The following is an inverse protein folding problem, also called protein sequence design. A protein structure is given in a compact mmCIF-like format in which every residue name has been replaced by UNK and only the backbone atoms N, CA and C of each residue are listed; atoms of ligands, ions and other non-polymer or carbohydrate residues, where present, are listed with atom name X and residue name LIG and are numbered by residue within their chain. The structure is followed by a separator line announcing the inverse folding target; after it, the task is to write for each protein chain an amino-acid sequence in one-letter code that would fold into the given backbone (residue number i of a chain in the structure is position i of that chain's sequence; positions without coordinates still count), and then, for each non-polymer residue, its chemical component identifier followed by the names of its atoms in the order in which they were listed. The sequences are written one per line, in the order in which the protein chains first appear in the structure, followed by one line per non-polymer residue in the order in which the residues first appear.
data_IF_224609077884
#
_entry.id   IF_224609077884
#
_cell.length_a   1.000
_cell.length_b   1.000
_cell.length_c   1.000
_cell.angle_alpha   90.00
_cell.angle_beta   90.00
_cell.angle_gamma   90.00
#
_symmetry.space_group_name_H-M   'P 1'
#
loop_
_entity.id
_entity.type
_entity.pdbx_description
1 polymer ?
#
# COMPACT_ATOMS: atom_id res chain seq x y z
N UNK A 1 -27.08 6.00 8.82
CA UNK A 1 -25.50 6.01 8.67
C UNK A 1 -25.29 6.39 10.06
N UNK A 2 -24.18 5.84 10.21
CA UNK A 2 -23.46 5.61 11.81
C UNK A 2 -23.00 6.59 12.03
N UNK A 3 -22.57 7.13 13.66
CA UNK A 3 -21.79 8.29 14.30
C UNK A 3 -20.22 7.73 13.92
N UNK A 4 -19.49 6.66 13.81
CA UNK A 4 -18.52 5.51 14.03
C UNK A 4 -17.80 5.70 12.31
N UNK A 5 -18.71 6.18 11.64
CA UNK A 5 -18.50 6.71 10.03
C UNK A 5 -17.74 8.36 10.06
N UNK A 6 -17.93 9.27 10.92
CA UNK A 6 -17.91 10.39 11.11
C UNK A 6 -16.82 10.39 11.77
N UNK A 7 -16.10 9.37 12.44
CA UNK A 7 -14.25 8.93 13.01
C UNK A 7 -13.81 8.82 11.79
N UNK A 8 -13.97 8.90 10.50
CA UNK A 8 -13.13 8.66 9.00
C UNK A 8 -12.46 9.76 8.77
N UNK A 9 -11.57 9.67 9.01
CA UNK A 9 -10.68 11.15 8.56
C UNK A 9 -9.54 10.49 8.08
N UNK A 10 -8.17 11.59 7.19
CA UNK A 10 -7.00 11.19 6.76
C UNK A 10 -5.91 9.83 7.86
N UNK A 11 -6.09 9.33 7.30
CA UNK A 11 -5.46 7.76 7.95
C UNK A 11 -3.96 8.23 8.36
N UNK A 12 -3.64 9.06 8.19
CA UNK A 12 -2.03 9.85 8.85
C UNK A 12 -2.45 10.74 10.03
N UNK A 13 -3.44 10.91 10.23
CA UNK A 13 -3.76 11.77 11.54
C UNK A 13 -4.69 10.52 12.35
N UNK A 14 -4.66 9.35 12.01
CA UNK A 14 -5.16 8.36 13.09
C UNK A 14 -4.01 7.30 13.88
N UNK A 15 -4.45 7.18 14.99
CA UNK A 15 -3.27 6.17 15.49
C UNK A 15 -3.68 4.98 14.80
N UNK A 16 -3.04 4.21 15.22
CA UNK A 16 -2.69 2.61 14.45
C UNK A 16 -3.90 1.96 15.13
N UNK A 17 -4.28 1.66 16.23
CA UNK A 17 -5.64 1.30 17.09
C UNK A 17 -6.69 2.07 16.55
N UNK A 18 -6.66 3.46 16.45
CA UNK A 18 -8.17 4.15 15.56
C UNK A 18 -8.41 3.26 14.30
N UNK A 19 -7.05 3.41 13.74
CA UNK A 19 -7.07 2.29 12.50
C UNK A 19 -7.74 1.27 12.17
N UNK A 20 -7.52 0.07 13.00
CA UNK A 20 -7.24 -0.69 12.82
C UNK A 20 -9.01 -1.21 13.51
N UNK A 21 -9.54 -0.70 13.97
CA UNK A 21 -10.74 -0.50 14.61
C UNK A 21 -11.76 -0.03 13.48
N UNK A 22 -11.56 1.85 12.33
CA UNK A 22 -12.06 1.45 11.44
C UNK A 22 -12.11 0.73 10.49
N UNK A 23 -11.50 0.03 10.27
CA UNK A 23 -10.52 -0.49 9.24
C UNK A 23 -11.87 -1.86 9.16
N UNK A 24 -12.64 -2.58 10.43
CA UNK A 24 -13.23 -3.48 10.33
C UNK A 24 -15.06 -2.62 10.46
N UNK A 25 -15.12 -1.67 10.84
CA UNK A 25 -16.33 -0.81 10.56
C UNK A 25 -16.34 -0.22 9.32
N UNK A 26 -15.41 -0.26 8.41
CA UNK A 26 -15.32 0.29 6.93
C UNK A 26 -16.15 -1.39 6.10
N UNK A 27 -15.15 -1.92 6.76
CA UNK A 27 -15.34 -3.45 5.86
C UNK A 27 -17.34 -3.84 6.01
N UNK A 28 -17.51 -3.64 7.25
CA UNK A 28 -19.08 -4.00 7.44
C UNK A 28 -19.90 -2.71 6.58
N UNK A 29 -19.42 -1.55 6.30
CA UNK A 29 -20.67 -0.99 5.97
C UNK A 29 -20.47 -0.47 4.50
N UNK A 30 -18.92 -0.73 3.86
CA UNK A 30 -19.15 -0.54 2.31
C UNK A 30 -18.54 -1.73 1.50
N UNK A 31 -18.95 -1.98 0.38
CA UNK A 31 -17.89 -2.89 -0.75
C UNK A 31 -16.62 -2.22 -0.40
N UNK A 32 -15.42 -3.14 -0.81
CA UNK A 32 -14.12 -3.05 -0.63
C UNK A 32 -13.48 -3.81 -1.22
N UNK A 33 -12.89 -3.80 -1.90
CA UNK A 33 -11.65 -4.38 -2.66
C UNK A 33 -9.92 -3.42 -2.59
N UNK A 34 -9.54 -4.24 -2.60
CA UNK A 34 -7.85 -4.44 -2.61
C UNK A 34 -7.05 -4.61 -3.76
N UNK A 35 -6.19 -4.46 -4.51
CA UNK A 35 -5.69 -4.55 -5.26
C UNK A 35 -3.84 -3.93 -4.75
N UNK A 36 -3.07 -5.29 -5.17
CA UNK A 36 -1.51 -4.92 -4.90
C UNK A 36 -0.76 -5.42 -5.89
N UNK A 37 0.40 -4.56 -6.08
CA UNK A 37 1.36 -4.95 -7.05
C UNK A 37 2.59 -5.37 -6.36
N UNK A 38 3.21 -6.06 -6.97
CA UNK A 38 4.50 -6.88 -6.22
C UNK A 38 5.79 -5.96 -6.59
N UNK A 39 6.40 -6.35 -5.81
CA UNK A 39 8.34 -5.43 -6.17
C UNK A 39 8.35 -5.36 -7.73
N UNK A 40 8.71 -7.03 -7.70
CA UNK A 40 8.66 -6.93 -9.41
C UNK A 40 8.40 -6.19 -10.53
N UNK A 41 6.87 -6.03 -10.12
CA UNK A 41 5.79 -5.20 -10.82
C UNK A 41 6.61 -3.52 -10.41
N UNK A 42 6.51 -3.05 -9.37
CA UNK A 42 6.81 -1.83 -8.82
C UNK A 42 8.49 -1.95 -9.29
N UNK A 43 9.32 -2.93 -9.92
CA UNK A 43 10.51 -2.64 -10.27
C UNK A 43 10.77 -2.46 -12.07
N UNK A 44 9.68 -2.95 -12.45
CA UNK A 44 9.33 -2.61 -14.02
C UNK A 44 8.11 -1.47 -14.18
N UNK A 45 7.16 -1.34 -13.60
CA UNK A 45 6.53 -0.43 -14.60
C UNK A 45 6.97 1.39 -13.61
N UNK A 46 7.86 1.32 -12.87
CA UNK A 46 8.25 2.57 -11.21
C UNK A 46 6.77 2.81 -10.48
N UNK A 47 7.24 2.95 -9.24
CA UNK A 47 6.46 3.36 -8.33
C UNK A 47 4.70 4.10 -8.41
N UNK A 48 4.66 4.58 -9.61
CA UNK A 48 3.36 5.78 -10.11
C UNK A 48 2.62 5.17 -10.90
N UNK A 49 3.19 4.13 -11.77
CA UNK A 49 2.46 3.13 -12.67
C UNK A 49 2.30 1.95 -12.09
N UNK A 50 2.89 1.19 -11.27
CA UNK A 50 1.94 0.38 -10.18
C UNK A 50 0.84 0.49 -9.09
N UNK A 51 1.29 1.61 -8.55
CA UNK A 51 -0.29 2.59 -8.05
C UNK A 51 -1.24 1.86 -8.58
N UNK A 52 -1.27 2.55 -9.70
CA UNK A 52 -2.53 2.52 -10.86
C UNK A 52 -2.95 1.19 -11.50
N UNK A 53 -1.53 0.16 -11.18
CA UNK A 53 -2.02 -1.45 -11.85
C UNK A 53 -2.65 -1.87 -10.33
N UNK A 54 -2.47 -1.10 -9.28
CA UNK A 54 -2.99 -1.72 -8.16
C UNK A 54 -4.30 -1.36 -7.48
N UNK A 55 -4.32 -0.11 -8.25
CA UNK A 55 -5.59 1.02 -8.21
C UNK A 55 -6.69 -0.32 -9.22
N UNK A 56 -6.30 -0.51 -10.84
CA UNK A 56 -6.49 -1.37 -11.50
C UNK A 56 -7.21 -2.31 -10.92
N UNK A 57 -6.85 -2.89 -10.56
CA UNK A 57 -6.86 -4.39 -9.70
C UNK A 57 -8.41 -4.35 -8.78
N UNK A 58 -7.90 -3.31 -7.97
CA UNK A 58 -8.84 -3.11 -6.64
C UNK A 58 -10.41 -2.69 -7.72
N UNK A 59 -10.27 -2.06 -8.59
CA UNK A 59 -11.30 -1.43 -9.66
C UNK A 59 -12.24 -2.78 -10.04
N UNK A 60 -11.54 -3.80 -11.06
CA UNK A 60 -11.74 -4.94 -11.18
C UNK A 60 -12.25 -5.25 -10.19
N UNK A 61 -12.26 -5.85 -9.07
CA UNK A 61 -12.51 -6.60 -7.98
C UNK A 61 -14.08 -6.01 -7.41
N UNK A 62 -14.09 -4.75 -7.28
CA UNK A 62 -15.13 -3.87 -7.29
C UNK A 62 -16.45 -4.11 -8.05
N UNK A 63 -16.25 -4.57 -9.64
CA UNK A 63 -16.93 -4.68 -10.10
C UNK A 63 -17.83 -5.69 -10.03
N UNK A 64 -17.78 -6.61 -9.14
CA UNK A 64 -19.26 -7.42 -9.02
C UNK A 64 -19.92 -6.87 -8.15
N UNK A 65 -19.76 -5.72 -7.25
CA UNK A 65 -20.55 -5.11 -6.67
C UNK A 65 -21.28 -4.20 -7.23
N UNK A 66 -21.13 -4.01 -8.97
CA UNK A 66 -22.43 -2.94 -9.41
C UNK A 66 -23.31 -3.67 -10.14
N UNK A 67 -24.31 -2.96 -9.14
CA UNK A 67 -25.35 -2.87 -10.09
C UNK A 67 -25.70 -2.47 -11.79
N UNK A 68 -26.30 -3.74 -12.79
CA UNK A 68 -26.12 -3.05 -13.88
C UNK A 68 -27.17 -1.61 -14.46
N UNK A 69 -26.63 -0.61 -14.81
CA UNK A 69 -27.24 0.24 -15.19
C UNK A 69 -27.27 1.57 -14.21
N UNK A 70 -26.46 1.26 -12.99
CA UNK A 70 -26.53 2.46 -12.54
C UNK A 70 -25.20 2.99 -12.66
N UNK A 71 -24.72 4.46 -12.96
CA UNK A 71 -23.49 4.95 -13.14
C UNK A 71 -23.04 5.35 -12.03
N UNK A 72 -21.69 5.41 -11.89
CA UNK A 72 -20.73 5.65 -10.53
C UNK A 72 -19.40 6.25 -11.61
N UNK A 73 -18.76 7.18 -10.31
CA UNK A 73 -17.65 7.91 -10.59
C UNK A 73 -16.48 7.38 -9.32
N UNK A 74 -15.38 7.58 -10.13
CA UNK A 74 -13.92 6.89 -9.26
C UNK A 74 -13.64 8.00 -8.88
N UNK A 75 -13.50 8.05 -7.44
CA UNK A 75 -12.96 9.34 -6.76
C UNK A 75 -11.43 8.85 -6.33
N UNK A 76 -10.61 9.77 -6.77
CA UNK A 76 -8.98 9.40 -6.96
C UNK A 76 -8.13 10.42 -6.06
N UNK A 77 -7.72 9.99 -4.89
CA UNK A 77 -6.73 11.09 -4.30
C UNK A 77 -5.41 11.40 -5.03
N UNK A 78 -5.41 12.93 -5.20
CA UNK A 78 -4.14 13.48 -5.82
C UNK A 78 -4.43 14.19 -6.97
N UNK A 79 -3.93 14.86 -8.00
CA UNK A 79 -4.43 15.40 -9.20
C UNK A 79 -4.38 14.32 -10.20
N UNK A 80 -4.09 13.27 -10.50
CA UNK A 80 -3.96 12.22 -11.65
C UNK A 80 -4.97 11.38 -11.30
N UNK A 81 -5.40 10.92 -13.05
CA UNK A 81 -6.38 10.24 -13.34
C UNK A 81 -5.59 9.29 -13.44
N UNK A 82 -6.02 7.79 -13.00
CA UNK A 82 -5.70 6.50 -13.26
C UNK A 82 -5.23 6.08 -14.42
N UNK A 83 -4.03 5.65 -14.48
CA UNK A 83 -3.92 5.49 -16.53
C UNK A 83 -3.96 4.00 -16.40
N UNK A 84 -5.05 3.90 -17.69
CA UNK A 84 -5.58 2.61 -18.35
C UNK A 84 -6.69 2.52 -17.81
N UNK A 85 -7.67 3.46 -17.11
CA UNK A 85 -8.86 2.96 -16.66
C UNK A 85 -9.91 3.67 -17.59
N UNK A 86 -10.94 3.41 -18.33
CA UNK A 86 -11.34 4.53 -19.28
C UNK A 86 -13.14 4.81 -18.72
N UNK A 87 -13.31 4.09 -17.92
CA UNK A 87 -14.17 4.79 -16.56
C UNK A 87 -14.35 6.41 -16.35
N UNK A 88 -15.34 6.75 -15.97
CA UNK A 88 -15.85 7.87 -15.27
C UNK A 88 -14.67 8.14 -13.97
N UNK A 89 -13.74 8.85 -13.96
CA UNK A 89 -12.90 9.62 -12.82
C UNK A 89 -12.46 10.85 -12.53
N UNK A 90 -12.37 11.48 -11.41
CA UNK A 90 -12.33 12.89 -10.55
C UNK A 90 -11.07 12.56 -9.75
N UNK A 91 -9.92 13.00 -10.13
CA UNK A 91 -8.90 13.44 -9.09
C UNK A 91 -9.44 14.26 -7.89
N UNK A 92 -8.92 14.14 -6.79
CA UNK A 92 -9.57 15.13 -5.55
C UNK A 92 -7.94 15.28 -5.06
N UNK A 93 -7.47 16.74 -5.15
CA UNK A 93 -6.12 16.99 -4.41
C UNK A 93 -6.98 16.74 -2.77
N UNK A 94 -6.43 16.58 -1.77
CA UNK A 94 -6.11 16.12 -0.59
C UNK A 94 -7.45 15.83 -0.38
N UNK A 95 -8.12 14.63 -1.19
CA UNK A 95 -9.06 13.75 -1.42
C UNK A 95 -9.31 13.45 -0.04
N UNK A 96 -8.30 12.61 0.71
CA UNK A 96 -8.64 12.35 2.16
C UNK A 96 -8.93 12.99 3.23
N UNK A 97 -8.72 14.22 3.34
CA UNK A 97 -9.33 15.00 4.34
C UNK A 97 -11.19 15.46 3.37
N UNK A 98 -11.91 15.55 2.33
CA UNK A 98 -12.41 15.94 1.49
C UNK A 98 -13.83 15.26 1.23
N UNK A 99 -13.22 13.79 1.57
CA UNK A 99 -14.29 12.82 0.47
C UNK A 99 -14.28 11.51 1.39
N UNK A 100 -14.93 11.10 2.45
CA UNK A 100 -15.62 10.02 3.09
C UNK A 100 -14.76 8.93 2.18
N UNK A 101 -14.88 8.38 1.36
CA UNK A 101 -14.75 7.37 0.45
C UNK A 101 -13.63 7.53 0.08
N UNK A 102 -12.83 8.32 -0.30
CA UNK A 102 -11.27 8.43 0.14
C UNK A 102 -10.56 8.28 0.67
N UNK A 103 -10.76 8.88 2.13
CA UNK A 103 -10.65 8.17 3.39
C UNK A 103 -10.79 7.38 3.83
N UNK A 104 -11.79 6.19 3.41
CA UNK A 104 -12.00 4.85 4.07
C UNK A 104 -10.69 4.31 3.67
N UNK A 105 -10.86 4.72 2.16
CA UNK A 105 -9.89 3.56 1.18
C UNK A 105 -8.19 3.96 1.53
N UNK A 106 -7.77 4.45 1.79
CA UNK A 106 -6.74 5.19 2.63
C UNK A 106 -6.37 4.49 3.82
N UNK A 107 -7.58 4.57 5.07
CA UNK A 107 -7.21 3.34 5.85
C UNK A 107 -7.17 1.88 5.66
N UNK A 108 -8.19 1.20 4.66
CA UNK A 108 -8.64 0.06 4.34
C UNK A 108 -6.69 -0.07 3.67
N UNK A 109 -5.97 0.97 2.66
CA UNK A 109 -4.78 0.67 2.05
C UNK A 109 -3.39 0.39 3.25
N UNK A 110 -3.46 1.31 4.25
CA UNK A 110 -2.57 1.71 4.91
C UNK A 110 -2.78 1.00 5.97
N UNK A 111 -4.14 0.14 6.69
CA UNK A 111 -4.16 -1.31 7.52
C UNK A 111 -3.94 -2.44 6.65
N UNK A 112 -4.53 -2.34 5.75
CA UNK A 112 -3.56 -4.11 4.66
C UNK A 112 -2.00 -4.22 4.61
N UNK A 113 -1.44 -2.82 3.94
CA UNK A 113 -0.29 -2.27 3.56
C UNK A 113 0.52 -2.86 5.13
N UNK A 114 0.52 -2.36 6.62
CA UNK A 114 0.55 -2.44 8.07
C UNK A 114 0.95 -3.99 8.66
N UNK A 115 -0.27 -4.43 8.15
CA UNK A 115 -0.39 -5.96 7.98
C UNK A 115 0.50 -6.82 7.33
N UNK A 116 0.91 -6.35 5.95
CA UNK A 116 1.56 -7.32 5.56
C UNK A 116 3.06 -7.02 5.84
N UNK A 117 3.76 -5.98 6.51
CA UNK A 117 4.72 -5.70 6.70
C UNK A 117 5.02 -6.41 8.69
N UNK A 118 3.79 -6.36 8.93
CA UNK A 118 3.90 -7.88 10.62
C UNK A 118 4.06 -9.01 9.81
N UNK A 119 3.83 -9.17 9.13
CA UNK A 119 3.79 -10.77 8.64
C UNK A 119 5.47 -10.89 7.79
N UNK A 120 5.32 -9.58 7.20
CA UNK A 120 7.08 -10.02 7.00
C UNK A 120 7.97 -9.59 7.90
N UNK A 121 7.85 -9.21 8.57
CA UNK A 121 8.47 -8.97 10.12
C UNK A 121 8.44 -10.14 11.33
N UNK A 122 7.46 -11.02 11.24
CA UNK A 122 7.40 -12.42 11.67
C UNK A 122 8.58 -13.48 10.87
N UNK A 123 8.26 -12.95 9.46
CA UNK A 123 9.11 -14.19 8.21
C UNK A 123 10.29 -13.88 8.50
N UNK A 124 10.61 -12.46 8.28
CA UNK A 124 12.06 -12.11 8.48
C UNK A 124 12.74 -10.85 10.05
N UNK A 125 12.92 -11.52 11.08
CA UNK A 125 13.03 -11.23 12.22
C UNK A 125 13.78 -9.77 12.56
N UNK A 126 15.28 -10.16 12.01
CA UNK A 126 16.47 -9.41 11.43
C UNK A 126 16.16 -7.96 10.92
N UNK A 127 15.27 -7.49 9.87
CA UNK A 127 15.08 -6.85 9.06
C UNK A 127 14.01 -5.28 10.10
N UNK A 128 12.94 -6.10 10.89
CA UNK A 128 12.14 -4.90 12.01
C UNK A 128 11.39 -4.36 10.57
N UNK A 129 10.81 -5.40 9.86
CA UNK A 129 9.85 -4.30 9.12
C UNK A 129 8.74 -4.24 10.31
N UNK A 130 8.24 -4.40 10.71
CA UNK A 130 6.96 -4.62 11.61
C UNK A 130 7.04 -3.04 12.40
N UNK A 131 8.10 -2.47 12.68
CA UNK A 131 8.55 -1.74 12.91
C UNK A 131 8.72 -0.10 12.20
N UNK A 132 9.61 -0.54 11.05
CA UNK A 132 10.00 0.64 10.12
C UNK A 132 8.83 0.38 8.79
N UNK A 133 8.21 -0.58 8.70
CA UNK A 133 7.34 -0.42 7.65
C UNK A 133 7.95 -0.72 6.13
N UNK A 134 9.16 -1.15 6.01
CA UNK A 134 10.02 -0.91 4.96
C UNK A 134 10.70 0.42 4.78
N UNK A 135 10.71 1.25 5.77
CA UNK A 135 11.20 2.64 5.60
C UNK A 135 12.84 2.24 5.75
N UNK A 136 13.48 3.03 4.89
CA UNK A 136 15.16 3.21 5.08
C UNK A 136 15.81 3.51 6.39
N UNK A 137 14.96 3.34 7.80
CA UNK A 137 15.67 3.37 9.03
C UNK A 137 17.05 2.62 8.97
N UNK A 138 18.20 3.34 10.02
CA UNK A 138 19.42 2.97 10.10
C UNK A 138 19.71 1.49 10.31
N UNK A 139 18.82 1.08 11.57
CA UNK A 139 18.20 -0.31 12.10
C UNK A 139 18.19 -1.30 10.40
N UNK A 140 17.19 -0.73 9.44
CA UNK A 140 16.72 -1.68 8.23
C UNK A 140 18.18 -1.16 7.16
N UNK A 141 18.50 -0.17 7.28
CA UNK A 141 19.99 -0.40 6.24
C UNK A 141 21.06 -1.16 6.90
N UNK A 142 21.29 -1.13 8.17
CA UNK A 142 21.89 -2.19 8.87
C UNK A 142 21.65 -3.59 8.63
N UNK A 143 20.55 -3.81 8.81
CA UNK A 143 20.42 -5.22 8.46
C UNK A 143 20.24 -5.79 6.67
N UNK A 144 20.51 -4.85 5.98
CA UNK A 144 20.64 -4.98 4.16
C UNK A 144 21.92 -5.33 4.23
N UNK A 145 22.78 -4.40 5.42
CA UNK A 145 24.24 -4.52 5.08
C UNK A 145 24.81 -5.71 5.74
N UNK A 146 24.34 -6.54 6.43
CA UNK A 146 24.75 -7.11 7.60
C UNK A 146 24.12 -9.01 6.95
N UNK A 147 22.83 -8.42 7.05
CA UNK A 147 22.24 -10.10 6.44
C UNK A 147 21.82 -10.22 5.29
N UNK A 148 22.19 -9.15 4.06
CA UNK A 148 21.34 -8.87 2.69
C UNK A 148 20.43 -8.77 2.08
N UNK A 149 19.95 -8.86 0.88
CA UNK A 149 19.15 -8.15 0.22
C UNK A 149 17.62 -9.73 0.38
N UNK A 150 16.71 -9.10 0.82
CA UNK A 150 15.77 -9.98 0.36
C UNK A 150 15.01 -9.85 -1.39
N UNK A 151 15.11 -10.89 -2.16
CA UNK A 151 14.61 -11.25 -2.89
C UNK A 151 12.93 -10.97 -2.92
N UNK A 152 12.26 -10.06 -3.88
CA UNK A 152 10.93 -9.87 -3.76
C UNK A 152 10.48 -9.19 -2.92
N UNK A 153 11.34 -8.94 -1.76
CA UNK A 153 10.64 -7.86 -0.89
C UNK A 153 11.59 -6.09 -0.69
N UNK A 154 13.02 -6.61 -0.87
CA UNK A 154 13.70 -5.05 -1.51
C UNK A 154 13.06 -4.70 -2.84
N UNK A 155 12.85 -3.40 -3.33
CA UNK A 155 12.73 -2.61 -4.37
C UNK A 155 14.31 -2.35 -4.64
N UNK A 156 14.44 -2.96 -6.21
CA UNK A 156 15.91 -2.43 -6.63
C UNK A 156 15.90 -0.56 -6.47
N UNK A 157 15.24 0.18 -6.87
CA UNK A 157 15.39 1.73 -6.29
C UNK A 157 16.18 1.66 -5.20
N UNK A 158 15.15 1.30 -4.45
CA UNK A 158 15.66 1.44 -2.78
C UNK A 158 17.08 1.38 -2.67
N UNK A 159 17.37 -0.16 -2.98
CA UNK A 159 18.74 -1.04 -2.75
C UNK A 159 19.74 0.15 -3.67
N UNK A 160 19.59 0.74 -4.66
CA UNK A 160 20.33 1.67 -5.09
C UNK A 160 21.13 2.64 -4.03
N UNK A 161 19.88 3.32 -3.19
CA UNK A 161 20.07 4.15 -2.70
C UNK A 161 20.82 3.69 -1.66
N UNK A 162 20.95 2.46 -1.17
CA UNK A 162 21.73 2.17 0.26
C UNK A 162 22.89 1.58 -0.11
N UNK A 163 22.93 1.08 -1.37
CA UNK A 163 24.44 0.19 -2.00
C UNK A 163 25.53 1.07 -2.25
N UNK A 164 24.81 1.91 -2.77
CA UNK A 164 25.61 3.24 -3.69
C UNK A 164 26.75 3.65 -2.58
N UNK A 165 26.21 4.09 -1.76
CA UNK A 165 27.11 4.64 -0.26
C UNK A 165 27.86 3.70 0.05
N UNK A 166 27.95 2.36 -0.24
CA UNK A 166 28.94 1.73 0.39
C UNK A 166 29.92 0.66 -0.77
N UNK A 167 29.93 1.19 -1.99
CA UNK A 167 30.61 0.09 -2.96
C UNK A 167 30.71 -1.38 -2.87
N UNK A 168 29.92 -1.61 -1.60
CA UNK A 168 29.78 -2.99 -1.74
C UNK A 168 28.90 -4.08 -2.70
N UNK A 169 29.54 -4.82 -3.20
CA UNK A 169 28.09 -5.61 -4.31
C UNK A 169 27.12 -6.46 -3.18
N UNK A 170 26.02 -6.44 -3.32
CA UNK A 170 25.23 -7.20 -2.11
C UNK A 170 25.00 -8.12 -2.27
N UNK A 171 25.56 -9.01 -0.91
CA UNK A 171 25.33 -10.68 -1.15
C UNK A 171 23.72 -11.00 -1.33
N UNK A 172 23.49 -11.59 -1.78
CA UNK A 172 22.14 -12.73 -2.46
C UNK A 172 22.06 -13.68 -1.62
N UNK A 173 20.99 -13.63 -0.47
CA UNK A 173 20.96 -14.61 0.20
C UNK A 173 20.04 -15.60 -0.56
N UNK A 174 20.47 -16.71 -0.87
CA UNK A 174 19.09 -17.72 -1.42
C UNK A 174 18.81 -18.32 -0.48
N UNK A 175 17.13 -18.01 0.06
CA UNK A 175 16.28 -18.79 0.63
C UNK A 175 16.38 -20.53 0.44
N UNK A 176 17.43 -20.99 1.10
CA UNK A 176 17.06 -22.79 1.34
C UNK A 176 15.37 -22.64 1.72
N UNK A 177 14.09 -23.19 0.13
CA UNK A 177 13.04 -23.56 0.79
C UNK A 177 13.35 -24.82 1.60
N UNK A 178 12.31 -25.02 2.84
CA UNK A 178 12.30 -26.38 2.87
C UNK A 178 11.12 -26.85 3.32
#
# INVERSE_FOLDING_TARGET
YSEELDEINDSKKLTEKKREKLYDIILNNFNVAVGIASVEEIDKLNILNADFLAMRRALKDLEKFHEAGKDYIVLVDGNLKIKGYEGKQLPVVKGDAKSLSIAAASIIAKVTRDRIMKDLGLKYPDYDFEKNKGYGTKKHVEAIKTKGVLKNVHRKVFLRKILDETKDEPKEVQLKIL
#
